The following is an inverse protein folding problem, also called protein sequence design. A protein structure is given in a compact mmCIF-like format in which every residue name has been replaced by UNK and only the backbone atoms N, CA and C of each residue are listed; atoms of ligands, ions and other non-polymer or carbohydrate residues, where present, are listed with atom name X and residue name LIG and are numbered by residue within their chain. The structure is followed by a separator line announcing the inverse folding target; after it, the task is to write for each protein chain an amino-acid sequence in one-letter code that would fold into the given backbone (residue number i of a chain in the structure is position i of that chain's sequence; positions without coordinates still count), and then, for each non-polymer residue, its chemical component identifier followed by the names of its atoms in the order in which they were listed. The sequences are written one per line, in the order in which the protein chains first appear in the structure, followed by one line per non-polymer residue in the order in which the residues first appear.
data_IF_903161791633
#
_entry.id   IF_903161791633
#
_cell.length_a   1.000
_cell.length_b   1.000
_cell.length_c   1.000
_cell.angle_alpha   90.00
_cell.angle_beta   90.00
_cell.angle_gamma   90.00
#
_symmetry.space_group_name_H-M   'P 1'
#
loop_
_entity.id
_entity.type
_entity.pdbx_description
1 polymer ?
#
# COMPACT_ATOMS: atom_id res chain seq x y z
N UNK A 1 -18.87 -19.57 12.73
CA UNK A 1 -19.94 -18.72 13.04
C UNK A 1 -20.72 -18.90 14.36
N UNK A 2 -21.42 -17.96 14.78
CA UNK A 2 -21.73 -17.12 15.91
C UNK A 2 -22.68 -18.62 16.73
N UNK A 3 -21.85 -19.39 17.56
CA UNK A 3 -22.56 -20.27 18.41
C UNK A 3 -23.93 -19.48 19.36
N UNK A 4 -24.73 -20.40 19.65
CA UNK A 4 -26.39 -19.89 20.80
C UNK A 4 -25.73 -19.55 21.88
N UNK A 5 -24.79 -19.88 22.11
CA UNK A 5 -24.75 -19.51 23.71
C UNK A 5 -23.58 -17.73 23.84
N UNK A 6 -23.40 -17.28 22.64
CA UNK A 6 -23.05 -15.84 22.75
C UNK A 6 -23.79 -14.81 23.03
N UNK A 7 -23.56 -14.43 23.93
CA UNK A 7 -24.33 -12.98 24.82
C UNK A 7 -24.19 -11.85 23.88
N UNK A 8 -23.11 -11.43 23.51
CA UNK A 8 -23.14 -9.92 22.54
C UNK A 8 -21.68 -10.01 21.54
N UNK A 9 -21.53 -9.32 20.67
CA UNK A 9 -20.65 -9.42 19.44
C UNK A 9 -20.29 -7.70 19.54
N UNK A 10 -19.30 -7.61 19.29
CA UNK A 10 -19.26 -6.17 18.93
C UNK A 10 -17.94 -6.50 17.52
N UNK A 11 -18.49 -5.67 16.80
CA UNK A 11 -17.43 -5.65 15.15
C UNK A 11 -17.27 -4.08 14.68
N UNK A 12 -16.17 -3.64 14.35
CA UNK A 12 -16.05 -2.79 13.89
C UNK A 12 -14.65 -3.49 12.18
N UNK A 13 -15.67 -2.26 11.34
CA UNK A 13 -15.33 -2.54 10.02
C UNK A 13 -14.46 -1.26 9.70
N UNK A 14 -13.27 -0.99 9.17
CA UNK A 14 -13.30 0.62 8.27
C UNK A 14 -12.47 -0.40 6.79
N UNK A 15 -13.24 0.63 5.82
CA UNK A 15 -13.08 0.76 4.43
C UNK A 15 -12.40 1.94 4.18
N UNK A 16 -11.55 2.19 3.52
CA UNK A 16 -10.69 3.47 2.97
C UNK A 16 -9.91 2.93 1.19
N UNK A 17 -10.67 3.98 0.77
CA UNK A 17 -9.83 4.19 -0.88
C UNK A 17 -10.21 5.52 -1.36
N UNK A 18 -9.20 6.27 -0.63
CA UNK A 18 -8.61 7.59 -1.49
C UNK A 18 -8.20 7.87 -2.84
N UNK A 19 -8.69 9.40 -3.03
CA UNK A 19 -8.16 9.40 -4.45
C UNK A 19 -7.04 9.83 -4.18
N UNK A 20 -5.42 9.76 -4.70
CA UNK A 20 -4.35 10.55 -4.74
C UNK A 20 -4.63 11.77 -5.07
N UNK A 21 -4.00 12.86 -4.64
CA UNK A 21 -3.94 14.09 -4.75
C UNK A 21 -3.78 14.27 -6.56
N UNK A 22 -2.36 13.54 -6.84
CA UNK A 22 -1.84 13.48 -8.04
C UNK A 22 -1.62 12.02 -8.27
N UNK A 23 -2.86 11.04 -9.43
CA UNK A 23 -3.28 10.02 -9.82
C UNK A 23 -1.85 9.54 -10.41
N UNK A 24 -1.54 8.40 -10.28
CA UNK A 24 -0.51 7.59 -11.57
C UNK A 24 -1.07 7.24 -12.59
N UNK A 25 -0.08 7.79 -13.90
CA UNK A 25 -0.55 7.28 -15.29
C UNK A 25 -0.95 6.09 -15.70
N UNK A 26 -2.38 5.38 -15.77
CA UNK A 26 -2.45 3.55 -16.28
C UNK A 26 -1.66 3.58 -16.96
N UNK A 27 -1.09 3.95 -18.08
CA UNK A 27 -0.29 3.72 -19.00
C UNK A 27 1.08 3.39 -18.54
N UNK A 28 1.18 4.12 -17.41
CA UNK A 28 2.69 4.13 -16.98
C UNK A 28 2.66 2.65 -15.94
N UNK A 29 2.17 1.94 -15.79
CA UNK A 29 1.60 0.47 -14.90
C UNK A 29 2.32 -0.64 -15.89
N UNK A 30 2.76 -1.48 -15.68
CA UNK A 30 3.49 -2.71 -15.96
C UNK A 30 4.25 -3.80 -15.34
N UNK A 31 4.09 -4.54 -15.19
CA UNK A 31 4.60 -5.92 -14.89
C UNK A 31 6.11 -5.89 -14.45
N UNK A 32 6.56 -6.00 -12.71
CA UNK A 32 7.70 -6.00 -12.34
C UNK A 32 8.12 -6.69 -11.66
N UNK A 33 9.35 -7.11 -11.22
CA UNK A 33 9.84 -7.87 -10.31
C UNK A 33 9.49 -7.33 -9.01
N UNK A 34 8.92 -8.09 -8.03
CA UNK A 34 8.54 -8.00 -6.69
C UNK A 34 9.56 -8.99 -5.22
N UNK A 35 10.20 -8.87 -4.87
CA UNK A 35 11.10 -9.87 -3.74
C UNK A 35 10.30 -9.98 -2.45
N UNK A 36 9.61 -11.24 -2.43
CA UNK A 36 9.10 -11.82 -1.43
C UNK A 36 10.06 -11.75 0.05
N UNK A 37 9.57 -11.41 1.16
CA UNK A 37 10.75 -12.34 2.29
C UNK A 37 10.96 -13.58 2.49
N UNK A 38 10.46 -14.52 1.54
CA UNK A 38 11.18 -16.09 1.61
C UNK A 38 11.98 -15.97 0.13
N UNK A 39 12.28 -14.83 -0.50
CA UNK A 39 13.58 -14.95 -1.38
C UNK A 39 13.04 -14.94 -2.62
N UNK A 40 12.35 -15.37 -2.97
CA UNK A 40 11.04 -15.31 -3.85
C UNK A 40 11.03 -14.29 -4.45
N UNK A 41 10.77 -14.53 -6.03
CA UNK A 41 9.82 -13.42 -6.31
C UNK A 41 8.82 -13.38 -7.33
N UNK A 42 7.84 -12.42 -7.11
CA UNK A 42 6.70 -12.32 -8.19
C UNK A 42 6.55 -11.00 -8.82
N UNK A 43 6.04 -11.83 -10.65
CA UNK A 43 5.70 -10.62 -11.11
C UNK A 43 4.44 -9.36 -10.33
N UNK A 44 4.25 -8.38 -10.42
CA UNK A 44 2.96 -7.59 -10.01
C UNK A 44 3.43 -6.18 -10.85
N UNK A 45 2.01 -5.60 -11.14
CA UNK A 45 1.32 -4.60 -11.54
C UNK A 45 1.95 -2.96 -10.82
N UNK A 46 3.18 -2.92 -11.44
CA UNK A 46 3.70 -1.57 -11.07
C UNK A 46 3.33 -0.64 -11.28
N UNK A 47 3.07 0.51 -10.62
CA UNK A 47 2.88 2.34 -11.04
C UNK A 47 3.88 3.06 -10.86
N UNK A 48 4.11 3.83 -12.08
CA UNK A 48 5.38 4.44 -12.01
C UNK A 48 4.21 6.23 -11.94
N UNK A 49 5.10 6.88 -11.51
CA UNK A 49 5.02 8.84 -11.74
C UNK A 49 6.22 9.47 -11.43
N UNK A 50 6.56 10.23 -12.29
CA UNK A 50 7.94 10.80 -12.24
C UNK A 50 7.72 12.38 -11.82
N UNK A 51 7.47 12.78 -10.12
CA UNK A 51 7.07 14.06 -9.82
C UNK A 51 8.51 14.67 -8.81
N UNK A 52 8.05 15.71 -7.72
CA UNK A 52 8.62 16.14 -6.61
C UNK A 52 7.76 15.73 -5.63
N UNK A 53 8.45 14.68 -4.92
CA UNK A 53 7.22 14.42 -2.89
C UNK A 53 8.74 14.29 -2.24
N UNK A 54 7.55 14.89 -1.12
CA UNK A 54 8.81 15.18 -0.24
C UNK A 54 9.34 13.51 0.39
N UNK A 55 10.40 13.13 0.58
CA UNK A 55 11.18 12.05 0.40
C UNK A 55 12.11 11.62 1.90
N UNK A 56 12.69 11.02 2.10
CA UNK A 56 13.52 10.96 2.90
C UNK A 56 13.82 9.59 3.58
N UNK A 57 15.12 9.66 4.38
CA UNK A 57 15.96 8.26 5.13
C UNK A 57 15.82 8.02 6.33
N UNK A 58 15.51 7.08 6.68
CA UNK A 58 15.46 6.67 8.31
C UNK A 58 16.77 6.09 8.30
N UNK A 59 17.78 6.45 9.08
CA UNK A 59 19.15 5.64 9.06
C UNK A 59 18.97 4.36 10.23
N UNK A 60 17.90 5.08 11.52
CA UNK A 60 18.11 3.96 12.67
C UNK A 60 17.13 2.67 12.08
N UNK A 61 16.08 2.93 10.93
CA UNK A 61 15.43 1.22 11.00
C UNK A 61 15.94 1.15 9.27
N UNK A 62 17.18 1.94 8.26
CA UNK A 62 17.77 1.62 7.57
C UNK A 62 16.59 1.35 6.39
N UNK A 63 15.25 2.63 6.43
CA UNK A 63 14.48 2.77 5.41
C UNK A 63 14.74 4.13 4.71
N UNK A 64 13.63 4.00 3.53
CA UNK A 64 13.10 5.02 2.78
C UNK A 64 11.70 5.17 3.04
N UNK A 65 11.13 6.61 2.84
CA UNK A 65 9.88 7.13 2.96
C UNK A 65 9.64 8.28 1.90
N UNK A 66 8.27 7.80 1.42
CA UNK A 66 7.73 8.60 0.49
C UNK A 66 6.51 9.35 0.80
N UNK A 67 6.14 10.79 0.56
CA UNK A 67 4.97 11.02 1.11
C UNK A 67 3.87 11.02 -0.36
N UNK A 68 3.02 10.57 -0.38
CA UNK A 68 1.89 10.70 -1.31
C UNK A 68 0.32 10.82 -0.70
N UNK A 69 0.35 11.92 -0.62
CA UNK A 69 -1.14 12.78 -0.82
C UNK A 69 -2.07 12.53 -1.20
N UNK A 70 -3.21 12.15 -0.57
CA UNK A 70 -4.47 11.87 -0.77
C UNK A 70 -5.85 13.05 -1.60
N UNK A 71 -6.75 13.34 -1.87
CA UNK A 71 -7.29 14.86 -1.98
C UNK A 71 -8.40 14.48 -0.35
#
# INVERSE_FOLDING_TARGET
DIRGDTLSVLVNAVYFKGKWETPFPKEATRDEDFHLYDGSTKSVSSMHIWRRYNYGVLQDVKAKFAELPYQ
#
